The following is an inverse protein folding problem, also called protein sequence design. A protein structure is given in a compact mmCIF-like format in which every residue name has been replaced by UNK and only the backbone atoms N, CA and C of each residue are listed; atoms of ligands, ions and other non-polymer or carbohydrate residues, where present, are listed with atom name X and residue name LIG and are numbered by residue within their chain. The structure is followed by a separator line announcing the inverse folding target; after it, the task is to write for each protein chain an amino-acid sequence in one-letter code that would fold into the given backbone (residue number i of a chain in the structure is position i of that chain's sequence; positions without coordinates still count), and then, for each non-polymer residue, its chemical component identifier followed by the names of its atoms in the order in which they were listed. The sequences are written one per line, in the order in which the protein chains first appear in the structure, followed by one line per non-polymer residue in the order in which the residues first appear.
data_IF_860365612280
#
_entry.id   IF_860365612280
#
_cell.length_a   1.000
_cell.length_b   1.000
_cell.length_c   1.000
_cell.angle_alpha   90.00
_cell.angle_beta   90.00
_cell.angle_gamma   90.00
#
_symmetry.space_group_name_H-M   'P 1'
#
loop_
_entity.id
_entity.type
_entity.pdbx_description
1 polymer ?
#
# COMPACT_ATOMS: atom_id res chain seq x y z
N UNK A 1 6.07 -14.74 -21.28
CA UNK A 1 6.95 -14.72 -20.58
C UNK A 1 6.94 -13.07 -19.58
N UNK A 2 6.53 -12.02 -19.97
CA UNK A 2 6.25 -10.06 -19.67
C UNK A 2 4.79 -10.71 -18.39
N UNK A 3 3.48 -11.18 -18.93
CA UNK A 3 2.40 -11.86 -18.34
C UNK A 3 2.38 -12.46 -16.87
N UNK A 4 2.91 -13.29 -16.34
CA UNK A 4 3.05 -13.85 -15.64
C UNK A 4 4.03 -13.48 -14.49
N UNK A 5 5.26 -12.57 -14.94
CA UNK A 5 5.59 -11.11 -14.41
C UNK A 5 4.83 -10.33 -14.00
N UNK A 6 3.88 -9.47 -14.68
CA UNK A 6 2.93 -8.59 -14.46
C UNK A 6 2.51 -9.10 -12.99
N UNK A 7 1.28 -10.02 -13.59
CA UNK A 7 0.53 -10.34 -12.72
C UNK A 7 0.93 -10.71 -11.44
N UNK A 8 2.05 -11.66 -11.14
CA UNK A 8 2.83 -12.42 -10.42
C UNK A 8 3.57 -10.96 -8.86
N UNK A 9 3.88 -9.79 -9.69
CA UNK A 9 4.07 -8.19 -8.91
C UNK A 9 2.53 -7.59 -8.42
N UNK A 10 1.65 -7.82 -9.54
CA UNK A 10 0.71 -7.49 -8.81
C UNK A 10 0.20 -7.98 -7.67
N UNK A 11 0.11 -9.38 -7.64
CA UNK A 11 -0.69 -10.10 -6.66
C UNK A 11 0.47 -9.72 -5.34
N UNK A 12 1.50 -9.49 -5.70
CA UNK A 12 2.02 -9.40 -4.08
C UNK A 12 1.94 -8.34 -3.72
N UNK A 13 2.12 -7.22 -4.54
CA UNK A 13 1.61 -6.26 -3.91
C UNK A 13 0.47 -5.95 -3.16
N UNK A 14 -0.80 -6.62 -3.82
CA UNK A 14 -2.28 -6.61 -3.02
C UNK A 14 -2.33 -7.01 -1.46
N UNK A 15 -1.56 -8.81 -1.70
CA UNK A 15 -1.09 -8.93 -0.59
C UNK A 15 -0.44 -8.19 0.74
N UNK A 16 0.89 -7.71 0.15
CA UNK A 16 1.81 -6.37 0.60
C UNK A 16 0.14 -5.63 1.46
N UNK A 17 -0.48 -4.94 0.84
CA UNK A 17 -1.39 -3.83 1.04
C UNK A 17 -2.50 -4.31 1.65
N UNK A 18 -2.96 -5.69 1.69
CA UNK A 18 -3.81 -6.65 2.95
C UNK A 18 -3.52 -6.69 4.14
N UNK A 19 -2.11 -7.24 4.03
CA UNK A 19 -1.05 -7.84 5.40
C UNK A 19 -1.07 -6.19 6.08
N UNK A 20 -1.09 -5.27 5.52
CA UNK A 20 -0.47 -3.61 6.32
C UNK A 20 -1.82 -3.06 7.10
N UNK A 21 -3.03 -3.26 6.35
CA UNK A 21 -4.07 -3.76 6.41
C UNK A 21 -4.59 -4.11 7.73
N UNK A 22 -4.25 -5.48 7.84
CA UNK A 22 -4.38 -6.47 8.99
C UNK A 22 -3.62 -6.02 10.12
N UNK A 23 -2.33 -5.43 10.01
CA UNK A 23 -1.70 -5.14 10.85
C UNK A 23 -2.11 -3.64 11.52
N UNK A 24 -2.84 -2.58 10.84
CA UNK A 24 -3.22 -1.79 11.11
C UNK A 24 -4.69 -2.12 12.25
N UNK A 25 -5.50 -2.78 11.64
CA UNK A 25 -6.85 -3.69 12.79
C UNK A 25 -6.37 -4.38 13.51
N UNK A 26 -5.21 -5.23 13.71
CA UNK A 26 -4.82 -6.25 14.92
C UNK A 26 -3.98 -5.62 15.86
N UNK A 27 -3.08 -4.83 15.70
CA UNK A 27 -1.70 -4.29 16.20
C UNK A 27 -1.87 -2.44 15.95
N UNK A 28 -3.09 -1.69 16.21
CA UNK A 28 -2.35 -0.69 15.39
C UNK A 28 -1.11 0.21 16.06
N UNK A 29 -0.68 0.42 17.09
CA UNK A 29 -0.28 1.06 17.60
C UNK A 29 1.11 0.51 17.25
N UNK A 30 1.95 -0.06 17.38
CA UNK A 30 3.23 -0.94 16.54
C UNK A 30 3.09 -0.95 14.80
N UNK A 31 1.91 -1.37 14.24
CA UNK A 31 1.76 -1.29 13.00
C UNK A 31 1.64 0.76 12.66
N UNK A 32 1.74 1.40 13.26
CA UNK A 32 2.28 3.08 13.35
C UNK A 32 3.51 3.29 13.72
N UNK A 33 4.12 2.50 14.37
CA UNK A 33 5.38 3.20 14.83
C UNK A 33 6.30 2.59 14.03
N UNK A 34 6.07 1.54 13.13
CA UNK A 34 6.46 0.44 12.30
C UNK A 34 6.38 1.36 10.78
N UNK A 35 5.23 1.97 10.67
CA UNK A 35 4.99 3.35 9.32
C UNK A 35 5.56 4.15 9.26
N UNK A 36 6.45 4.68 10.57
CA UNK A 36 6.67 5.61 10.48
C UNK A 36 6.46 7.14 11.24
N UNK A 37 4.97 6.71 11.61
CA UNK A 37 4.57 7.90 12.60
C UNK A 37 3.93 7.37 13.21
N UNK A 38 4.63 7.08 14.88
CA UNK A 38 4.27 7.00 16.17
C UNK A 38 2.32 7.44 16.46
N UNK A 39 1.86 6.59 16.97
CA UNK A 39 0.29 7.06 17.53
C UNK A 39 0.87 7.64 19.08
N UNK A 40 0.32 8.48 19.50
CA UNK A 40 0.31 8.85 20.75
C UNK A 40 -0.27 7.93 22.23
N UNK A 41 0.49 7.65 23.26
CA UNK A 41 0.24 7.18 23.94
C UNK A 41 -0.84 6.96 24.72
N UNK A 42 -1.19 7.86 25.23
CA UNK A 42 -2.94 8.19 25.39
C UNK A 42 -4.06 8.65 24.67
N UNK A 43 -3.62 8.10 23.06
CA UNK A 43 -4.71 8.58 21.97
C UNK A 43 -5.33 7.72 21.85
N UNK A 44 -6.95 7.73 21.50
CA UNK A 44 -7.80 6.50 20.59
C UNK A 44 -6.99 5.98 19.47
N UNK A 45 -6.51 4.86 19.31
CA UNK A 45 -6.48 4.63 18.09
C UNK A 45 -7.31 4.40 17.14
N UNK A 46 -8.54 4.82 17.08
CA UNK A 46 -9.46 4.86 16.66
C UNK A 46 -9.06 5.15 14.70
N UNK A 47 -8.66 6.11 14.49
CA UNK A 47 -7.92 6.55 13.73
C UNK A 47 -7.16 5.27 12.53
N UNK A 48 -6.33 5.17 13.59
CA UNK A 48 -5.33 3.86 12.61
C UNK A 48 -6.51 2.48 12.55
N UNK A 49 -7.49 2.21 12.72
CA UNK A 49 -8.24 1.52 12.77
C UNK A 49 -8.66 1.30 11.37
N UNK A 50 -9.21 2.50 11.43
CA UNK A 50 -10.04 3.17 10.18
C UNK A 50 -9.05 3.51 9.05
N UNK A 51 -7.99 3.38 9.55
CA UNK A 51 -6.58 3.45 8.13
C UNK A 51 -6.57 1.94 7.67
N UNK A 52 -7.01 0.84 9.17
CA UNK A 52 -6.58 -0.33 8.51
C UNK A 52 -7.63 -1.34 7.58
N UNK A 53 -8.76 -0.98 7.98
CA UNK A 53 -10.33 -1.38 7.42
C UNK A 53 -10.16 -0.80 5.85
N UNK A 54 -9.73 0.67 6.07
CA UNK A 54 -9.61 0.61 4.41
C UNK A 54 -8.44 0.18 3.05
N UNK A 55 -7.12 0.55 4.22
CA UNK A 55 -6.02 -0.36 3.31
C UNK A 55 -6.68 -2.09 3.21
N UNK A 56 -7.06 -2.42 4.13
CA UNK A 56 -7.75 -3.86 3.41
C UNK A 56 -9.07 -3.66 2.49
N UNK A 57 -9.46 -3.33 2.95
CA UNK A 57 -10.75 -2.78 1.49
C UNK A 57 -10.16 -2.98 0.31
N UNK A 58 -9.39 -1.66 0.17
CA UNK A 58 -8.97 -1.42 -1.11
C UNK A 58 -7.94 -2.69 -1.59
N UNK A 59 -6.92 -3.57 -0.68
CA UNK A 59 -6.47 -4.37 -1.25
C UNK A 59 -7.27 -5.44 -2.06
N UNK A 60 -8.89 -5.79 -1.33
CA UNK A 60 -10.14 -6.49 -1.38
C UNK A 60 -10.57 -5.89 -2.85
N UNK A 61 -10.64 -5.01 -3.21
CA UNK A 61 -10.72 -4.33 -4.77
C UNK A 61 -9.79 -4.82 -5.91
N UNK A 62 -8.72 -4.94 -5.34
CA UNK A 62 -7.46 -5.23 -6.04
C UNK A 62 -7.45 -6.29 -6.57
N UNK A 63 -7.62 -7.78 -5.37
CA UNK A 63 -8.33 -8.74 -5.82
C UNK A 63 -9.14 -9.19 -6.91
N UNK A 64 -9.93 -8.59 -6.40
CA UNK A 64 -11.55 -8.62 -6.96
C UNK A 64 -11.38 -8.46 -8.63
N UNK A 65 -10.63 -7.29 -8.89
CA UNK A 65 -9.79 -6.84 -10.18
C UNK A 65 -9.03 -7.93 -11.23
N UNK A 66 -8.09 -8.25 -10.60
CA UNK A 66 -7.69 -9.32 -10.53
C UNK A 66 -8.16 -10.53 -11.04
N UNK A 67 -9.66 -11.09 -10.32
CA UNK A 67 -10.00 -12.29 -10.17
C UNK A 67 -11.07 -12.20 -11.95
N UNK A 68 -11.73 -10.71 -11.87
CA UNK A 68 -13.06 -10.53 -12.42
C UNK A 68 -12.63 -9.49 -13.85
N UNK A 69 -11.54 -9.11 -14.06
CA UNK A 69 -11.40 -7.90 -14.94
C UNK A 69 -10.27 -8.38 -16.07
N UNK A 70 -9.79 -7.33 -16.32
CA UNK A 70 -8.45 -7.57 -17.26
C UNK A 70 -7.06 -6.60 -16.90
N UNK A 71 -6.24 -7.03 -17.30
CA UNK A 71 -4.75 -5.98 -16.93
C UNK A 71 -4.94 -4.72 -16.83
N UNK A 72 -5.70 -3.56 -18.52
CA UNK A 72 -5.68 -2.61 -18.30
C UNK A 72 -6.17 -2.03 -16.90
N UNK A 73 -7.69 -2.94 -16.49
CA UNK A 73 -8.29 -2.81 -15.03
C UNK A 73 -7.68 -2.91 -14.01
N UNK A 74 -6.46 -3.53 -13.94
CA UNK A 74 -5.53 -3.84 -12.73
C UNK A 74 -4.38 -2.38 -12.75
N UNK A 75 -4.22 -2.55 -13.97
CA UNK A 75 -2.91 -1.13 -14.72
C UNK A 75 -3.22 0.06 -13.98
N UNK A 76 -4.68 0.53 -14.15
CA UNK A 76 -5.65 1.96 -13.75
C UNK A 76 -5.66 1.69 -12.52
N UNK A 77 -6.11 0.69 -11.55
CA UNK A 77 -6.20 0.57 -10.15
C UNK A 77 -4.33 0.67 -9.83
N UNK A 78 -3.71 0.35 -9.92
CA UNK A 78 -2.06 0.38 -9.42
C UNK A 78 -1.33 1.91 -9.85
N UNK A 79 -1.96 2.33 -11.05
CA UNK A 79 -1.48 3.97 -10.88
C UNK A 79 -2.38 4.66 -9.92
N UNK A 80 -3.62 4.49 -9.84
CA UNK A 80 -4.03 5.29 -8.99
C UNK A 80 -3.72 5.23 -7.59
N UNK A 81 -3.87 4.43 -6.97
CA UNK A 81 -3.43 3.19 -5.20
C UNK A 81 -1.84 3.85 -4.95
N UNK A 82 -0.95 4.24 -6.13
CA UNK A 82 0.82 4.70 -6.00
C UNK A 82 0.81 5.97 -5.63
N UNK A 83 -1.07 6.75 -5.22
CA UNK A 83 -0.59 8.22 -4.71
C UNK A 83 -0.38 7.53 -2.98
N UNK A 84 -0.78 6.41 -2.74
CA UNK A 84 -0.75 6.72 -1.75
C UNK A 84 0.53 6.52 -0.52
N UNK A 85 1.14 5.35 -1.06
CA UNK A 85 3.18 5.09 -0.16
C UNK A 85 3.58 6.65 -1.04
N UNK A 86 2.68 7.31 -1.76
CA UNK A 86 3.54 8.72 -2.36
C UNK A 86 3.55 9.43 -1.68
N UNK A 87 1.94 9.89 -1.20
CA UNK A 87 1.54 10.84 -0.14
C UNK A 87 2.32 10.52 1.06
N UNK A 88 1.97 8.84 1.48
CA UNK A 88 2.48 8.60 3.35
C UNK A 88 4.34 8.95 2.62
N UNK A 89 4.77 8.83 1.69
CA UNK A 89 6.42 9.51 2.02
C UNK A 89 6.38 10.68 2.83
N UNK A 90 6.05 11.65 1.70
CA UNK A 90 5.37 13.22 1.98
C UNK A 90 5.44 13.16 3.65
N UNK A 91 4.05 12.40 4.35
CA UNK A 91 3.56 12.43 5.49
C UNK A 91 4.49 12.05 6.76
N UNK A 92 5.65 10.82 6.46
CA UNK A 92 6.35 10.66 7.14
C UNK A 92 7.62 11.56 7.54
N UNK A 93 8.02 12.20 6.66
CA UNK A 93 9.20 13.50 6.11
C UNK A 93 8.40 14.36 7.05
N UNK A 94 6.93 15.07 7.15
CA UNK A 94 6.45 15.85 7.86
C UNK A 94 6.23 15.75 9.02
N UNK A 95 6.08 14.74 9.64
CA UNK A 95 5.93 13.88 10.97
C UNK A 95 6.84 13.44 12.15
N UNK A 96 7.80 14.32 11.46
CA UNK A 96 9.48 13.48 11.89
C UNK A 96 9.70 12.06 11.77
N UNK A 97 9.23 11.11 11.15
CA UNK A 97 9.83 10.03 10.54
C UNK A 97 10.93 10.18 9.82
N UNK A 98 12.19 8.82 9.66
CA UNK A 98 13.11 8.63 9.38
C UNK A 98 12.96 8.75 7.99
N UNK A 99 14.41 9.36 7.02
CA UNK A 99 14.38 9.23 5.36
C UNK A 99 14.70 7.97 5.39
N UNK A 100 14.77 6.83 6.05
CA UNK A 100 15.30 5.48 6.06
C UNK A 100 13.86 5.16 5.81
N UNK A 101 12.83 5.27 6.54
CA UNK A 101 11.38 5.03 6.49
C UNK A 101 10.58 5.40 4.95
N UNK A 102 10.90 7.03 5.38
CA UNK A 102 10.03 7.41 3.69
C UNK A 102 10.57 7.33 2.93
N UNK A 103 11.66 6.96 2.42
CA UNK A 103 12.32 6.28 1.27
C UNK A 103 12.34 4.67 1.02
N UNK A 104 13.12 4.13 2.22
CA UNK A 104 13.41 2.62 1.86
C UNK A 104 11.63 1.98 2.12
N UNK A 105 10.74 2.28 2.64
CA UNK A 105 9.43 2.10 2.78
C UNK A 105 8.27 2.44 1.76
N UNK A 106 8.19 3.29 1.89
CA UNK A 106 6.63 3.99 1.62
C UNK A 106 7.14 4.45 -0.33
N UNK A 107 8.82 5.25 -0.49
CA UNK A 107 8.99 6.06 -1.58
C UNK A 107 9.19 4.52 -2.48
N UNK A 108 9.86 3.37 -1.78
CA UNK A 108 10.08 1.92 -2.30
C UNK A 108 9.08 1.54 -3.17
N UNK A 109 7.81 1.39 -2.11
CA UNK A 109 6.32 0.78 -2.26
C UNK A 109 5.96 1.59 -3.08
N UNK A 110 6.26 3.06 -3.44
CA UNK A 110 5.74 3.35 -5.01
C UNK A 110 5.74 3.25 -5.64
N UNK A 111 7.57 2.96 -6.04
CA UNK A 111 7.77 3.12 -7.55
C UNK A 111 7.92 1.71 -7.82
N UNK A 112 7.44 0.34 -6.66
CA UNK A 112 7.44 -1.05 -7.43
C UNK A 112 5.77 -0.96 -7.73
N UNK A 113 4.80 -0.12 -7.41
CA UNK A 113 3.10 0.38 -7.50
C UNK A 113 3.09 0.70 -8.74
N UNK A 114 3.87 1.58 -9.06
CA UNK A 114 4.50 2.10 -10.58
C UNK A 114 4.81 1.35 -11.75
N UNK A 115 6.10 0.52 -11.35
CA UNK A 115 5.96 -0.52 -12.01
C UNK A 115 5.29 -1.47 -12.39
N UNK A 116 4.82 -1.97 -11.39
CA UNK A 116 3.38 -2.63 -11.61
C UNK A 116 2.16 -2.34 -12.78
N UNK A 117 1.68 -1.30 -12.37
CA UNK A 117 1.10 -0.49 -13.13
C UNK A 117 1.55 -0.43 -14.87
N UNK A 118 2.52 -0.25 -14.90
CA UNK A 118 3.41 0.33 -16.28
C UNK A 118 3.13 -1.45 -16.98
N UNK A 119 3.49 -2.58 -16.32
CA UNK A 119 3.72 -3.94 -16.81
C UNK A 119 2.49 -4.25 -16.54
N UNK A 120 1.20 -4.08 -16.16
CA UNK A 120 0.23 -4.10 -16.60
C UNK A 120 -0.63 -3.81 -17.75
N UNK A 121 0.15 -1.94 -17.98
CA UNK A 121 -0.63 -1.92 -19.16
C UNK A 121 0.37 -2.24 -20.40
N UNK A 122 0.97 -3.30 -20.38
CA UNK A 122 2.06 -3.56 -20.91
C UNK A 122 1.44 -5.22 -21.61
N UNK A 123 0.83 -5.55 -20.88
CA UNK A 123 0.24 -7.05 -20.85
C UNK A 123 -1.38 -6.66 -21.57
#
# INVERSE_FOLDING_TARGET
MLTPIAYGLAIVLIALFAFIGLRFLVVPRPAAAGYGVAAKEDGDPAYLTIKGQRDFTLSLVGAALLAFSNAHAVGWYMLVVAIIPLTDTLIVLRHGGTKAVAFGIHFATAVAVLISAALMFAV
#
